data_IF_994826975126
#
_entry.id   IF_994826975126
#
_cell.length_a   1.000
_cell.length_b   1.000
_cell.length_c   1.000
_cell.angle_alpha   90.00
_cell.angle_beta   90.00
_cell.angle_gamma   90.00
#
_symmetry.space_group_name_H-M   'P 1'
#
loop_
_entity.id
_entity.type
_entity.pdbx_description
1 polymer ?
#
# COMPACT_ATOMS: atom_id res chain seq x y z
N UNK A 1 4.82 9.78 9.93
CA UNK A 1 4.21 11.12 9.52
C UNK A 1 2.69 11.31 10.51
N UNK A 2 1.67 10.78 10.23
CA UNK A 2 -0.34 10.77 10.66
C UNK A 2 0.26 10.42 12.16
N UNK A 3 1.21 9.18 12.65
CA UNK A 3 0.93 9.03 13.96
C UNK A 3 1.81 9.77 14.84
N UNK A 4 3.07 10.45 13.90
CA UNK A 4 3.37 11.68 15.15
C UNK A 4 2.54 12.95 15.00
N UNK A 5 1.73 13.16 14.12
CA UNK A 5 0.79 14.35 14.05
C UNK A 5 -0.29 14.03 14.91
N UNK A 6 -0.37 12.69 15.16
CA UNK A 6 -1.75 12.50 16.04
C UNK A 6 -1.30 13.43 17.41
N UNK A 7 0.36 12.87 18.29
CA UNK A 7 0.86 13.15 19.44
C UNK A 7 0.79 14.38 19.38
N UNK A 8 1.46 15.40 18.17
CA UNK A 8 1.06 16.95 18.37
C UNK A 8 0.28 17.87 18.35
N UNK A 9 -1.02 17.15 18.12
CA UNK A 9 -2.12 17.59 17.90
C UNK A 9 -3.22 16.89 19.18
N UNK A 10 -2.95 16.31 19.76
CA UNK A 10 -3.53 15.43 20.99
C UNK A 10 -4.18 16.73 21.65
N UNK A 11 -4.07 17.83 22.38
CA UNK A 11 -4.63 18.84 22.66
C UNK A 11 -5.53 19.66 21.56
N UNK A 12 -5.80 19.29 20.70
CA UNK A 12 -7.03 19.84 19.56
C UNK A 12 -8.26 18.79 19.62
N UNK A 13 -9.34 19.42 18.86
CA UNK A 13 -10.41 18.85 18.22
C UNK A 13 -10.00 17.74 17.01
N UNK A 14 -8.61 17.74 16.45
CA UNK A 14 -8.44 17.33 15.09
C UNK A 14 -8.38 15.75 15.33
N UNK A 15 -9.19 15.06 13.83
CA UNK A 15 -9.21 13.36 14.22
C UNK A 15 -8.31 13.48 12.80
N UNK A 16 -7.27 12.68 13.25
CA UNK A 16 -6.25 12.15 12.37
C UNK A 16 -6.56 10.21 12.09
N UNK A 17 -6.98 9.86 10.67
CA UNK A 17 -6.90 8.75 10.37
C UNK A 17 -6.09 8.54 8.79
N UNK A 18 -5.42 7.00 9.03
CA UNK A 18 -4.89 6.43 7.85
C UNK A 18 -5.79 5.89 7.10
N UNK A 19 -5.95 5.56 5.82
CA UNK A 19 -6.73 4.54 4.98
C UNK A 19 -5.58 3.92 4.66
N UNK A 20 -5.24 2.51 4.53
CA UNK A 20 -4.13 1.80 4.53
C UNK A 20 -4.74 0.33 3.48
N UNK A 21 -4.84 1.02 2.05
CA UNK A 21 -5.66 0.12 1.07
C UNK A 21 -4.49 -1.26 0.90
N UNK A 22 -4.99 -2.34 0.22
CA UNK A 22 -3.82 -3.42 -0.50
C UNK A 22 -4.47 -2.74 -1.40
N UNK A 23 -3.98 -3.92 -2.90
CA UNK A 23 -4.87 -3.79 -4.04
C UNK A 23 -5.97 -3.18 -4.56
N UNK A 24 -5.57 -2.44 -4.99
CA UNK A 24 -7.16 -1.18 -5.39
C UNK A 24 -7.29 -1.05 -7.17
N UNK A 25 -8.22 -1.58 -7.22
CA UNK A 25 -8.46 -1.39 -9.21
C UNK A 25 -8.64 0.07 -8.84
N UNK A 26 -7.61 0.56 -10.28
CA UNK A 26 -7.03 2.25 -10.83
C UNK A 26 -6.29 2.17 -11.58
N UNK A 27 -5.91 3.13 -12.43
CA UNK A 27 -5.04 3.60 -13.41
C UNK A 27 -3.69 3.98 -13.02
N UNK A 28 -3.53 2.60 -11.24
CA UNK A 28 -2.33 3.32 -10.98
C UNK A 28 -0.83 2.61 -11.88
N UNK A 29 -1.48 1.33 -12.25
CA UNK A 29 -0.39 0.88 -12.65
C UNK A 29 0.39 1.01 -14.12
N UNK A 30 -1.02 1.58 -14.65
CA UNK A 30 -0.90 2.60 -16.06
C UNK A 30 0.13 3.99 -15.92
N UNK A 31 -0.32 4.75 -15.08
CA UNK A 31 0.34 5.56 -14.50
C UNK A 31 1.68 5.74 -13.94
N UNK A 32 1.81 4.71 -13.29
CA UNK A 32 3.45 4.46 -12.79
C UNK A 32 4.18 3.83 -14.14
N UNK A 33 4.16 3.49 -14.70
CA UNK A 33 4.72 2.34 -16.17
C UNK A 33 5.34 3.83 -16.76
N UNK A 34 4.26 4.68 -17.27
CA UNK A 34 4.49 5.91 -17.93
C UNK A 34 5.15 6.70 -16.92
N UNK A 35 5.53 6.98 -15.95
CA UNK A 35 6.26 7.57 -14.70
C UNK A 35 7.20 6.55 -14.70
N UNK A 36 7.52 5.78 -14.63
CA UNK A 36 8.89 4.89 -14.69
C UNK A 36 9.66 5.18 -15.84
N UNK A 37 9.13 5.01 -17.56
CA UNK A 37 9.70 5.39 -18.45
C UNK A 37 10.57 6.50 -18.82
N UNK A 38 9.69 7.39 -18.76
CA UNK A 38 10.24 8.74 -18.04
C UNK A 38 11.02 9.25 -16.84
N UNK A 39 11.19 8.78 -16.19
CA UNK A 39 12.21 8.96 -15.03
C UNK A 39 13.27 8.12 -14.47
N UNK A 40 13.25 7.05 -14.95
CA UNK A 40 14.35 5.42 -14.79
C UNK A 40 15.62 5.17 -15.84
N UNK A 41 16.60 5.09 -15.52
CA UNK A 41 17.67 4.70 -17.18
C UNK A 41 17.14 2.74 -16.45
N UNK A 42 17.19 2.42 -17.20
CA UNK A 42 16.98 0.88 -16.97
C UNK A 42 18.09 0.53 -17.24
N UNK A 43 18.97 1.02 -18.38
CA UNK A 43 20.36 0.03 -18.91
C UNK A 43 21.72 0.94 -17.73
N UNK A 44 21.82 1.43 -17.48
CA UNK A 44 22.51 1.63 -15.83
C UNK A 44 22.28 1.35 -15.08
N UNK A 45 21.98 0.36 -14.55
CA UNK A 45 21.09 0.30 -13.04
C UNK A 45 21.65 -0.87 -12.75
N UNK A 46 21.78 -1.71 -11.46
CA UNK A 46 22.09 -2.75 -11.04
C UNK A 46 20.61 -3.50 -10.62
N UNK A 47 19.29 -2.72 -11.07
CA UNK A 47 17.91 -3.26 -11.11
C UNK A 47 17.28 -4.06 -12.12
N UNK A 48 18.01 -3.61 -13.23
CA UNK A 48 17.84 -4.26 -14.79
C UNK A 48 16.88 -5.49 -14.46
N UNK A 49 16.85 -6.21 -14.10
CA UNK A 49 16.16 -8.13 -14.11
C UNK A 49 14.95 -7.94 -13.47
N UNK A 50 14.81 -6.94 -12.34
CA UNK A 50 14.18 -6.77 -11.40
C UNK A 50 13.00 -5.85 -11.97
N UNK A 51 13.29 -4.58 -13.17
CA UNK A 51 12.74 -4.04 -13.71
C UNK A 51 12.20 -4.15 -14.55
N UNK A 52 12.59 -5.36 -15.71
CA UNK A 52 12.30 -6.06 -16.40
C UNK A 52 10.73 -6.97 -16.23
N UNK A 53 10.64 -7.75 -14.84
CA UNK A 53 9.65 -8.24 -14.44
C UNK A 53 8.84 -7.30 -13.64
N UNK A 54 9.30 -5.83 -13.10
CA UNK A 54 8.32 -5.13 -13.19
C UNK A 54 7.40 -3.88 -14.22
N UNK A 55 8.10 -4.35 -15.36
CA UNK A 55 7.55 -3.81 -16.40
C UNK A 55 5.95 -4.56 -16.81
N UNK A 56 6.69 -5.88 -17.00
CA UNK A 56 5.77 -7.20 -17.42
C UNK A 56 4.49 -7.23 -16.57
N UNK A 57 4.75 -6.67 -15.36
CA UNK A 57 3.63 -6.84 -14.29
C UNK A 57 2.84 -5.08 -14.16
N UNK A 58 3.74 -4.08 -14.44
CA UNK A 58 3.01 -2.77 -14.66
C UNK A 58 1.91 -3.15 -16.26
N UNK A 59 2.32 -3.40 -17.19
CA UNK A 59 1.94 -3.17 -18.61
C UNK A 59 0.50 -4.26 -18.52
N UNK A 60 0.75 -5.42 -17.52
CA UNK A 60 -0.66 -6.59 -17.38
C UNK A 60 -1.82 -5.85 -16.98
N UNK A 61 -2.87 -6.37 -17.48
CA UNK A 61 -4.64 -5.83 -17.06
C UNK A 61 -4.50 -7.18 -16.14
N UNK A 62 -4.19 -7.97 -15.94
CA UNK A 62 -4.39 -9.36 -14.49
C UNK A 62 -4.45 -8.04 -13.51
N UNK A 63 -5.80 -8.80 -12.42
CA UNK A 63 -5.94 -8.11 -11.39
C UNK A 63 -4.88 -8.79 -10.19
N UNK A 64 -3.87 -8.14 -9.44
CA UNK A 64 -3.46 -8.80 -7.89
C UNK A 64 -4.63 -9.59 -7.33
N UNK A 65 -3.93 -10.25 -6.53
CA UNK A 65 -4.77 -11.54 -5.26
C UNK A 65 -5.25 -10.42 -4.38
N UNK A 66 -6.83 -10.65 -3.80
CA UNK A 66 -7.28 -9.58 -3.14
C UNK A 66 -7.42 -8.15 -3.75
N UNK A 67 -7.31 -7.59 -5.07
CA UNK A 67 -7.99 -6.42 -5.70
C UNK A 67 -9.38 -6.38 -4.92
N UNK A 68 -9.78 -4.96 -4.70
CA UNK A 68 -10.97 -5.01 -4.06
C UNK A 68 -11.28 -3.19 -4.97
N UNK A 69 -13.03 -3.04 -5.57
CA UNK A 69 -12.88 -2.12 -5.91
C UNK A 69 -12.63 -0.68 -5.12
N UNK A 70 -12.39 0.56 -6.14
CA UNK A 70 -12.39 1.86 -5.59
C UNK A 70 -13.23 2.00 -4.34
N UNK A 71 -14.29 1.74 -4.23
CA UNK A 71 -15.69 1.66 -3.51
C UNK A 71 -14.83 1.27 -2.51
N UNK A 72 -14.28 0.61 -2.21
CA UNK A 72 -14.17 -0.58 -0.43
C UNK A 72 -13.20 1.08 -0.12
N UNK A 73 -12.17 1.54 -1.06
CA UNK A 73 -11.68 3.07 0.15
C UNK A 73 -12.52 3.70 -0.04
N UNK A 74 -13.53 4.17 -0.51
CA UNK A 74 -14.46 4.79 -0.28
C UNK A 74 -15.73 4.79 0.89
N UNK A 75 -15.64 3.64 1.18
CA UNK A 75 -16.57 3.45 2.36
C UNK A 75 -15.81 3.62 3.81
N UNK A 76 -14.39 2.94 4.01
CA UNK A 76 -13.70 3.98 5.03
C UNK A 76 -13.18 5.55 5.09
N UNK A 77 -12.98 6.31 3.58
CA UNK A 77 -13.15 7.35 3.86
C UNK A 77 -14.67 8.26 4.22
N UNK A 78 -15.44 8.13 3.83
CA UNK A 78 -17.15 8.05 4.32
C UNK A 78 -16.98 7.89 5.92
N UNK A 79 -16.77 6.65 6.19
CA UNK A 79 -16.25 6.77 7.84
C UNK A 79 -15.68 7.50 8.36
N UNK A 80 -14.74 7.54 8.09
CA UNK A 80 -12.94 8.88 8.45
C UNK A 80 -14.14 10.03 8.65
N UNK A 81 -14.73 10.30 7.58
CA UNK A 81 -15.30 11.98 8.05
C UNK A 81 -16.74 12.30 8.60
N UNK A 82 -17.57 11.14 8.69
CA UNK A 82 -18.82 11.57 9.33
C UNK A 82 -19.26 10.39 10.54
N UNK A 83 -17.89 9.96 10.76
CA UNK A 83 -18.31 9.46 12.33
C UNK A 83 -17.31 10.41 13.77
N UNK A 84 -18.30 9.89 14.81
CA UNK A 84 -18.32 11.46 15.76
C UNK A 84 -16.44 11.12 16.54
N UNK A 85 -15.87 9.43 16.16
CA UNK A 85 -14.75 9.36 16.58
C UNK A 85 -14.33 8.73 15.38
N UNK A 86 -13.64 8.53 14.57
CA UNK A 86 -12.59 7.96 13.15
C UNK A 86 -11.63 7.22 14.23
N UNK A 87 -12.24 5.91 13.77
CA UNK A 87 -10.89 5.32 13.20
C UNK A 87 -9.48 5.51 13.31
N UNK A 88 -7.72 5.00 13.79
CA UNK A 88 -6.62 5.58 13.75
C UNK A 88 -6.28 4.98 12.16
N UNK A 89 -6.62 3.44 12.52
CA UNK A 89 -6.39 2.84 11.42
C UNK A 89 -7.28 2.10 9.89
N UNK A 90 -7.57 2.15 9.33
CA UNK A 90 -8.50 1.77 8.27
C UNK A 90 -7.95 0.62 7.15
N UNK A 91 -7.75 -0.53 7.97
CA UNK A 91 -6.85 -1.03 6.50
C UNK A 91 -8.24 -2.54 5.95
N UNK A 92 -7.94 -1.81 4.15
CA UNK A 92 -9.19 -2.10 3.62
C UNK A 92 -9.55 -3.61 3.42
N UNK A 93 -8.17 -4.09 2.48
CA UNK A 93 -8.27 -5.39 2.03
C UNK A 93 -7.58 -6.82 3.24
N UNK A 94 -7.85 -7.69 3.02
CA UNK A 94 -7.41 -9.11 3.72
C UNK A 94 -5.87 -9.03 4.00
N UNK A 95 -5.44 -8.75 2.88
CA UNK A 95 -3.87 -8.61 3.24
C UNK A 95 -3.33 -7.69 4.10
N UNK A 96 -3.85 -6.17 4.02
CA UNK A 96 -3.94 -5.29 5.17
C UNK A 96 -3.93 -5.13 6.95
N UNK A 97 -5.22 -6.04 6.61
CA UNK A 97 -5.34 -6.59 8.19
C UNK A 97 -4.50 -7.85 8.63
N UNK A 98 -4.19 -8.91 7.61
CA UNK A 98 -3.61 -9.80 8.47
C UNK A 98 -1.95 -9.34 8.33
N UNK A 99 -1.41 -8.21 7.88
CA UNK A 99 -0.22 -7.80 8.13
C UNK A 99 0.13 -6.47 9.47
N UNK A 100 -1.02 -6.10 8.96
CA UNK A 100 -1.08 -5.31 10.35
C UNK A 100 -1.37 -5.82 12.08
N UNK A 101 -1.85 -7.55 11.98
CA UNK A 101 -1.56 -8.45 13.11
C UNK A 101 -0.19 -9.40 13.32
N UNK A 102 0.56 -9.53 11.96
CA UNK A 102 1.82 -10.21 12.25
C UNK A 102 2.93 -9.10 12.94
N UNK A 103 2.65 -7.54 12.21
CA UNK A 103 3.33 -6.95 12.62
C UNK A 103 3.92 -6.56 14.23
N UNK A 104 2.53 -6.67 14.58
CA UNK A 104 2.32 -6.57 16.28
C UNK A 104 2.63 -8.10 17.00
N UNK A 105 3.17 -9.29 16.03
CA UNK A 105 2.92 -10.28 16.96
C UNK A 105 4.84 -10.89 16.63
N UNK A 106 5.14 -10.44 15.61
CA UNK A 106 6.54 -11.37 14.85
C UNK A 106 7.03 -9.94 14.95
N UNK A 107 8.74 -10.69 15.49
CA UNK A 107 10.18 -10.12 15.40
C UNK A 107 10.51 -10.11 14.48
N UNK A 108 10.78 -8.36 13.89
CA UNK A 108 11.26 -7.74 12.65
C UNK A 108 12.24 -8.91 12.04
N UNK A 109 12.87 -9.70 12.16
CA UNK A 109 13.95 -10.91 11.23
C UNK A 109 12.73 -11.57 10.62
N UNK A 110 11.79 -12.19 11.56
CA UNK A 110 10.18 -13.12 10.80
C UNK A 110 9.78 -12.74 9.67
N UNK A 111 9.36 -10.73 9.94
CA UNK A 111 8.64 -10.24 9.51
C UNK A 111 9.49 -9.87 7.98
N UNK A 112 10.66 -9.55 7.88
CA UNK A 112 11.56 -9.34 6.90
C UNK A 112 11.76 -10.56 6.04
N UNK A 113 11.90 -11.84 6.61
CA UNK A 113 11.75 -13.11 5.57
C UNK A 113 10.59 -13.08 4.82
N UNK A 114 9.58 -13.24 5.55
CA UNK A 114 8.07 -13.21 4.81
C UNK A 114 7.80 -11.95 3.96
N UNK A 115 8.29 -10.77 3.98
CA UNK A 115 7.76 -9.51 3.22
C UNK A 115 9.24 -10.24 2.04
N UNK A 116 10.21 -9.95 2.15
CA UNK A 116 11.47 -10.66 0.73
C UNK A 116 10.62 -12.19 0.33
N UNK A 117 9.47 -13.07 1.00
CA UNK A 117 9.22 -13.97 -0.30
C UNK A 117 7.79 -13.50 -1.01
N UNK A 118 7.18 -13.03 0.08
CA UNK A 118 5.57 -12.05 -0.57
C UNK A 118 5.98 -11.04 -1.85
N UNK A 119 7.39 -10.41 -1.62
CA UNK A 119 7.44 -9.18 -3.00
C UNK A 119 8.13 -9.87 -4.18
N UNK A 120 8.37 -10.97 -4.21
CA UNK A 120 8.68 -11.55 -5.35
C UNK A 120 9.88 -11.14 -6.63
N UNK A 121 10.20 -10.27 -5.60
CA UNK A 121 11.90 -9.27 -6.57
C UNK A 121 11.34 -8.53 -7.81
N UNK A 122 10.13 -8.07 -7.59
CA UNK A 122 9.24 -7.21 -8.90
C UNK A 122 8.20 -8.33 -9.50
N UNK A 123 8.22 -9.10 -9.35
CA UNK A 123 6.77 -9.81 -9.97
C UNK A 123 5.58 -9.70 -9.46
N UNK A 124 5.47 -9.17 -7.92
CA UNK A 124 3.98 -9.09 -7.02
C UNK A 124 3.74 -7.68 -6.96
#
# INVERSE_FOLDING_TARGET
MVSTLRLELANTNVQLSLIQPGPIESKFRINAYKAFMKHVDMDNSDYQSNYKKMIKRLQSDELADFTLPATAVLKCAQHALCAKQARIHYHVTFPTKLFAILMRLLPAWLMDKILNKAGGGGER
#
